data_IF_224345499557
#
_entry.id   IF_224345499557
#
_cell.length_a   1.000
_cell.length_b   1.000
_cell.length_c   1.000
_cell.angle_alpha   90.00
_cell.angle_beta   90.00
_cell.angle_gamma   90.00
#
_symmetry.space_group_name_H-M   'P 1'
#
loop_
_entity.id
_entity.type
_entity.pdbx_description
1 polymer ?
#
# COMPACT_ATOMS: atom_id res chain seq x y z
N UNK A 1 3.81 -0.29 51.01
CA UNK A 1 4.02 0.89 50.41
C UNK A 1 5.63 1.39 50.34
N UNK A 2 5.50 1.23 48.74
CA UNK A 2 6.84 1.15 47.99
C UNK A 2 6.76 2.43 47.36
N UNK A 3 7.69 3.69 47.21
CA UNK A 3 7.35 4.89 46.41
C UNK A 3 7.38 4.68 44.50
N UNK A 4 6.21 5.56 44.22
CA UNK A 4 6.23 5.77 42.55
C UNK A 4 7.47 6.00 41.79
N UNK A 5 7.64 5.64 40.77
CA UNK A 5 8.51 5.75 39.71
C UNK A 5 7.69 6.67 38.58
N UNK A 6 7.93 7.55 38.39
CA UNK A 6 7.40 8.41 37.24
C UNK A 6 8.43 7.59 36.25
N UNK A 7 7.74 6.95 35.23
CA UNK A 7 8.27 6.86 33.67
C UNK A 7 7.72 7.86 33.09
N UNK A 8 8.59 8.68 32.92
CA UNK A 8 8.30 10.16 31.87
C UNK A 8 9.03 9.62 30.91
N UNK A 9 7.73 8.93 30.08
CA UNK A 9 8.50 8.66 28.46
C UNK A 9 8.07 10.26 27.91
N UNK A 10 9.02 11.07 27.96
CA UNK A 10 9.27 12.00 27.20
C UNK A 10 10.23 11.26 25.62
N UNK A 11 9.21 10.82 24.80
CA UNK A 11 9.99 10.88 23.49
C UNK A 11 9.98 11.72 23.28
N UNK A 12 11.15 12.05 23.04
CA UNK A 12 11.76 13.28 21.86
C UNK A 12 11.10 13.42 20.90
N UNK A 13 10.27 14.68 20.47
CA UNK A 13 9.62 14.89 19.02
C UNK A 13 11.01 15.08 18.71
N UNK A 14 11.53 14.58 17.29
CA UNK A 14 12.30 14.46 16.29
C UNK A 14 12.07 15.79 15.71
N UNK A 15 11.97 16.83 15.70
CA UNK A 15 11.65 18.38 14.86
C UNK A 15 12.93 18.36 14.73
N UNK A 16 13.31 17.26 13.21
CA UNK A 16 14.14 17.51 12.17
C UNK A 16 13.43 18.15 11.25
N UNK A 17 14.36 19.17 10.61
CA UNK A 17 13.36 20.43 9.67
C UNK A 17 13.58 19.75 8.26
N UNK A 18 12.16 18.84 7.87
CA UNK A 18 11.93 18.47 6.93
C UNK A 18 11.38 19.94 5.74
N UNK A 19 12.72 20.64 5.37
CA UNK A 19 11.94 21.44 4.59
C UNK A 19 13.65 20.66 3.47
N UNK A 20 12.95 20.54 1.98
CA UNK A 20 14.00 20.31 0.99
C UNK A 20 13.38 18.87 0.15
N UNK A 21 12.71 17.96 0.38
CA UNK A 21 12.89 17.15 -0.88
C UNK A 21 11.21 16.74 -0.89
N UNK A 22 10.70 16.53 -2.09
CA UNK A 22 11.06 16.65 -3.33
C UNK A 22 9.97 17.07 -3.94
N UNK A 23 9.54 18.04 -4.96
CA UNK A 23 8.66 18.01 -5.95
C UNK A 23 8.17 16.98 -6.89
N UNK A 24 9.76 16.89 -7.94
CA UNK A 24 9.85 16.07 -9.12
C UNK A 24 9.22 14.46 -8.15
N UNK A 25 9.65 13.87 -7.52
CA UNK A 25 9.06 12.49 -7.00
C UNK A 25 7.75 12.48 -6.82
N UNK A 26 6.95 13.46 -6.02
CA UNK A 26 5.86 13.54 -5.68
C UNK A 26 4.81 13.68 -7.13
N UNK A 27 5.11 14.52 -7.63
CA UNK A 27 4.95 14.44 -9.54
C UNK A 27 4.93 13.33 -10.10
N UNK A 28 5.94 12.72 -10.36
CA UNK A 28 6.26 11.00 -10.66
C UNK A 28 5.19 10.25 -9.95
N UNK A 29 5.10 10.08 -9.25
CA UNK A 29 4.29 9.32 -8.47
C UNK A 29 2.93 9.38 -9.25
N UNK A 30 2.57 11.08 -9.13
CA UNK A 30 1.07 11.22 -8.96
C UNK A 30 0.68 10.83 -10.71
N UNK A 31 1.69 10.99 -11.28
CA UNK A 31 1.28 10.43 -13.19
C UNK A 31 1.71 9.15 -13.32
N UNK A 32 2.41 7.90 -12.06
CA UNK A 32 2.53 6.80 -13.11
C UNK A 32 1.80 6.11 -12.04
N UNK A 33 0.88 6.58 -11.18
CA UNK A 33 0.07 5.94 -10.42
C UNK A 33 -1.71 6.65 -10.52
N UNK A 34 -2.61 5.70 -11.02
CA UNK A 34 -3.90 6.17 -11.25
C UNK A 34 -4.69 6.17 -9.81
N UNK A 35 -5.85 6.74 -9.63
CA UNK A 35 -6.95 6.47 -8.56
C UNK A 35 -7.86 5.58 -8.81
N UNK A 36 -7.96 4.18 -8.32
CA UNK A 36 -9.05 2.96 -8.35
C UNK A 36 -10.52 3.67 -8.50
N UNK A 37 -11.42 3.35 -8.86
CA UNK A 37 -12.70 3.80 -9.15
C UNK A 37 -13.35 2.82 -8.36
N UNK A 38 -14.36 3.30 -7.46
CA UNK A 38 -15.18 2.23 -6.71
C UNK A 38 -15.66 0.89 -7.34
N UNK A 39 -16.33 1.20 -8.77
CA UNK A 39 -17.11 0.29 -9.49
C UNK A 39 -15.85 -1.19 -9.89
N UNK A 40 -14.41 -0.92 -9.85
CA UNK A 40 -13.40 -1.68 -10.33
C UNK A 40 -13.38 -2.76 -9.03
N UNK A 41 -13.41 -1.42 -7.85
CA UNK A 41 -13.16 -2.64 -6.65
C UNK A 41 -13.99 -3.38 -6.13
N UNK A 42 -15.22 -3.39 -6.25
CA UNK A 42 -16.25 -3.69 -6.34
C UNK A 42 -16.07 -5.15 -7.47
N UNK A 43 -15.92 -4.72 -8.55
CA UNK A 43 -15.55 -6.08 -9.61
C UNK A 43 -14.80 -7.34 -8.93
N UNK A 44 -13.89 -7.03 -8.52
CA UNK A 44 -12.48 -7.43 -7.58
C UNK A 44 -12.68 -7.97 -6.43
N UNK A 45 -14.06 -7.81 -6.02
CA UNK A 45 -14.44 -8.54 -4.66
C UNK A 45 -14.20 -8.15 -3.57
N UNK A 46 -13.33 -6.62 -3.55
CA UNK A 46 -12.52 -6.00 -2.37
C UNK A 46 -13.40 -4.49 -2.05
N UNK A 47 -14.49 -4.65 -2.23
CA UNK A 47 -15.10 -3.03 -2.12
C UNK A 47 -15.19 -2.58 -0.43
N UNK A 48 -15.35 -3.69 0.04
CA UNK A 48 -15.31 -3.62 1.93
C UNK A 48 -14.50 -2.77 2.15
N UNK A 49 -13.24 -4.11 2.56
CA UNK A 49 -11.93 -3.48 2.75
C UNK A 49 -11.51 -2.47 1.86
N UNK A 50 -11.49 -2.16 0.68
CA UNK A 50 -11.39 -0.70 0.02
C UNK A 50 -12.24 0.34 0.30
N UNK A 51 -13.56 0.39 0.98
CA UNK A 51 -14.35 1.14 1.88
C UNK A 51 -13.69 1.21 3.10
N UNK A 52 -12.91 0.19 3.88
CA UNK A 52 -12.42 0.75 5.34
C UNK A 52 -11.12 1.61 5.43
N UNK A 53 -10.25 0.98 4.06
CA UNK A 53 -9.20 1.92 3.71
C UNK A 53 -9.64 3.13 3.30
N UNK A 54 -10.16 3.79 2.83
CA UNK A 54 -10.85 4.65 2.44
C UNK A 54 -11.55 5.83 3.65
N UNK A 55 -11.91 5.17 4.45
CA UNK A 55 -12.29 5.63 6.06
C UNK A 55 -11.84 6.11 6.71
N UNK A 56 -10.47 5.60 6.70
CA UNK A 56 -9.30 5.81 7.43
C UNK A 56 -8.60 6.72 6.74
N UNK A 57 -9.00 7.33 5.68
CA UNK A 57 -8.90 9.06 4.63
C UNK A 57 -7.15 8.42 3.59
N UNK A 58 -7.37 6.76 3.59
CA UNK A 58 -5.93 6.67 2.39
C UNK A 58 -6.73 6.35 0.96
N UNK A 59 -6.02 6.37 -0.02
CA UNK A 59 -6.57 6.19 -1.21
C UNK A 59 -6.12 4.80 -2.01
N UNK A 60 -6.94 4.24 -2.42
CA UNK A 60 -6.32 3.31 -3.63
C UNK A 60 -5.83 3.75 -4.48
N UNK A 61 -4.61 3.44 -5.48
CA UNK A 61 -4.13 3.59 -6.42
C UNK A 61 -3.34 2.40 -7.45
N UNK A 62 -3.56 2.70 -8.45
CA UNK A 62 -3.27 1.58 -9.45
C UNK A 62 -1.75 2.11 -9.95
N UNK A 63 -1.15 0.89 -10.19
CA UNK A 63 0.26 1.21 -11.41
C UNK A 63 0.69 0.01 -11.96
N UNK A 64 0.80 0.42 -13.49
CA UNK A 64 1.35 -0.72 -14.18
C UNK A 64 2.62 -1.33 -13.74
N UNK A 65 2.98 -2.51 -13.78
CA UNK A 65 4.28 -3.39 -13.22
C UNK A 65 5.36 -2.86 -13.37
N UNK A 66 6.40 -1.94 -14.01
CA UNK A 66 7.56 -1.44 -13.64
C UNK A 66 7.37 -0.37 -12.58
N UNK A 67 6.18 0.41 -12.47
CA UNK A 67 6.22 1.40 -11.25
C UNK A 67 5.66 0.93 -10.32
N UNK A 68 4.58 -0.25 -10.31
CA UNK A 68 4.00 -0.56 -9.01
C UNK A 68 5.42 -1.77 -8.16
N UNK A 69 6.78 -2.02 -9.41
CA UNK A 69 7.86 -2.58 -8.60
C UNK A 69 8.66 -1.60 -8.15
N UNK A 70 8.25 -0.32 -8.34
CA UNK A 70 9.41 0.75 -7.89
C UNK A 70 8.54 1.31 -6.03
N UNK A 71 6.95 1.72 -6.56
CA UNK A 71 6.70 2.10 -5.68
C UNK A 71 6.37 1.47 -4.15
N UNK A 72 5.71 0.07 -4.82
CA UNK A 72 5.16 -1.03 -3.43
C UNK A 72 6.47 -1.20 -2.39
N UNK A 73 7.30 -0.88 -2.98
CA UNK A 73 8.82 -0.94 -2.25
C UNK A 73 9.01 -0.23 -1.02
N UNK A 74 8.19 1.44 -1.56
CA UNK A 74 8.75 2.81 -0.91
C UNK A 74 7.41 2.95 -0.08
N UNK A 75 7.74 2.54 1.15
CA UNK A 75 6.46 2.07 2.28
C UNK A 75 6.31 3.56 3.06
N UNK A 76 7.61 4.56 3.10
CA UNK A 76 7.67 5.47 3.78
C UNK A 76 6.80 6.52 2.66
N UNK A 77 7.18 6.33 1.37
CA UNK A 77 6.21 7.05 0.78
C UNK A 77 4.73 6.82 0.46
N UNK A 78 4.23 5.24 0.55
CA UNK A 78 2.77 5.13 0.90
C UNK A 78 2.75 5.57 1.68
N UNK A 79 3.32 5.69 2.94
CA UNK A 79 2.31 6.27 4.35
C UNK A 79 2.20 7.95 4.19
N UNK A 80 3.50 8.51 3.50
CA UNK A 80 3.12 10.11 3.69
C UNK A 80 1.99 10.71 2.54
N UNK A 81 2.10 9.88 1.53
CA UNK A 81 0.67 10.04 0.75
C UNK A 81 -0.75 9.61 1.06
N UNK A 82 -0.44 8.35 2.06
CA UNK A 82 -1.34 8.21 2.19
C UNK A 82 -2.28 7.02 1.04
N UNK A 83 -1.56 6.16 0.78
CA UNK A 83 -1.87 5.72 -0.84
C UNK A 83 -1.39 4.15 -0.24
N UNK A 84 -2.76 3.26 -0.86
CA UNK A 84 -2.06 1.74 -0.92
C UNK A 84 -2.53 1.28 -2.35
N UNK A 85 -0.89 0.38 -2.98
CA UNK A 85 -1.02 0.56 -4.36
C UNK A 85 -1.27 -0.96 -4.62
N UNK A 86 -2.16 -0.78 -5.49
CA UNK A 86 -2.18 -2.40 -6.24
C UNK A 86 -1.82 -2.32 -8.00
N UNK A 87 -1.84 -3.45 -8.52
CA UNK A 87 -1.26 -3.22 -9.97
C UNK A 87 -2.58 -3.04 -10.61
N UNK A 88 -2.05 -2.53 -11.61
CA UNK A 88 -2.68 -2.03 -13.06
C UNK A 88 -3.58 -3.91 -13.40
N UNK A 89 -4.91 -3.92 -13.86
CA UNK A 89 -5.79 -4.39 -14.61
C UNK A 89 -5.59 -5.50 -15.43
N UNK A 90 -4.83 -5.04 -16.60
CA UNK A 90 -4.46 -5.78 -17.27
C UNK A 90 -2.82 -6.59 -17.51
N UNK A 91 -2.41 -6.93 -15.97
CA UNK A 91 -1.68 -7.68 -15.64
C UNK A 91 -2.58 -9.01 -15.19
N UNK A 92 -3.56 -9.50 -15.43
CA UNK A 92 -4.46 -10.53 -15.55
C UNK A 92 -4.97 -11.18 -14.33
N UNK A 93 -4.46 -10.01 -13.50
CA UNK A 93 -4.59 -10.65 -12.00
C UNK A 93 -6.36 -11.14 -11.33
N UNK A 94 -5.95 -12.29 -10.92
CA UNK A 94 -7.82 -12.55 -10.14
C UNK A 94 -8.33 -11.70 -9.12
N UNK A 95 -8.93 -11.93 -8.74
CA UNK A 95 -9.76 -11.38 -7.05
C UNK A 95 -8.81 -11.74 -6.09
N UNK A 96 -8.58 -13.25 -6.46
CA UNK A 96 -7.84 -13.83 -5.73
C UNK A 96 -6.66 -13.32 -4.85
N UNK A 97 -5.93 -13.04 -6.25
CA UNK A 97 -4.76 -12.50 -6.24
C UNK A 97 -4.69 -11.20 -5.72
N UNK A 98 -5.41 -10.53 -6.34
CA UNK A 98 -5.38 -8.55 -6.31
C UNK A 98 -5.55 -8.65 -4.77
N UNK A 99 -6.78 -9.09 -4.33
CA UNK A 99 -7.07 -9.21 -2.32
C UNK A 99 -5.82 -10.01 -1.46
N UNK A 100 -4.93 -10.42 -2.12
CA UNK A 100 -3.67 -10.90 -1.35
C UNK A 100 -2.54 -10.09 -1.62
N UNK A 101 -2.51 -9.16 -2.49
CA UNK A 101 -2.01 -7.95 -2.85
C UNK A 101 -2.37 -6.89 -1.90
N UNK A 102 -3.58 -6.27 -1.71
CA UNK A 102 -3.92 -5.35 -1.01
C UNK A 102 -4.14 -5.71 0.25
N UNK A 103 -4.26 -6.79 1.04
CA UNK A 103 -4.39 -7.22 2.30
C UNK A 103 -2.70 -6.97 2.74
N UNK A 104 -1.60 -7.85 1.79
CA UNK A 104 -0.15 -7.54 2.21
C UNK A 104 0.26 -6.17 2.34
N UNK A 105 0.03 -5.51 1.47
CA UNK A 105 0.11 -3.71 1.54
C UNK A 105 -0.86 -3.36 3.06
N UNK A 106 -1.69 -3.71 3.32
CA UNK A 106 -2.40 -3.06 3.77
C UNK A 106 -1.79 -3.38 5.08
N UNK A 107 -1.35 -4.40 5.90
CA UNK A 107 -0.84 -4.92 6.66
C UNK A 107 0.61 -4.66 6.53
N UNK A 108 1.71 -4.10 5.98
CA UNK A 108 3.08 -3.70 6.03
C UNK A 108 2.86 -1.99 6.32
N UNK A 109 1.86 -1.15 5.94
CA UNK A 109 1.08 -0.15 6.26
C UNK A 109 0.16 0.38 7.58
N UNK A 110 0.40 -0.60 8.00
CA UNK A 110 -0.29 -0.61 9.52
C UNK A 110 -1.65 -0.36 9.93
N UNK A 111 -2.21 -0.64 8.52
CA UNK A 111 -3.83 -0.43 8.32
C UNK A 111 -4.63 -1.94 9.00
N UNK A 112 -4.01 -2.85 9.10
CA UNK A 112 -4.40 -3.86 9.37
C UNK A 112 -3.73 -4.86 10.16
N UNK A 113 -4.80 -5.21 11.30
CA UNK A 113 -4.01 -6.34 12.39
C UNK A 113 -3.21 -7.32 11.68
N UNK A 114 -1.94 -7.92 11.94
CA UNK A 114 -1.25 -8.67 11.40
C UNK A 114 -2.07 -9.97 11.32
N UNK A 115 -3.50 -10.14 10.57
CA UNK A 115 -3.78 -11.65 10.43
C UNK A 115 -3.11 -12.64 9.96
N UNK A 116 -3.02 -14.10 10.09
CA UNK A 116 -2.83 -14.85 9.09
C UNK A 116 -3.75 -14.98 8.21
N UNK A 117 -3.22 -14.96 7.00
CA UNK A 117 -4.32 -14.91 5.85
C UNK A 117 -3.51 -16.06 4.89
N UNK A 118 -4.38 -16.95 4.68
CA UNK A 118 -4.40 -18.12 3.93
C UNK A 118 -3.83 -17.65 2.03
N UNK A 119 -3.22 -16.22 1.97
CA UNK A 119 -3.38 -15.34 0.27
C UNK A 119 -2.13 -15.81 0.07
N UNK A 120 -0.98 -16.79 0.66
CA UNK A 120 0.35 -17.30 0.35
C UNK A 120 0.71 -17.59 -1.06
N UNK A 121 -0.06 -18.58 -1.30
CA UNK A 121 -0.58 -19.21 -3.03
C UNK A 121 -0.62 -17.91 -3.79
N UNK A 122 -1.90 -17.74 -3.80
CA UNK A 122 -2.08 -16.43 -4.35
C UNK A 122 -1.32 -15.28 -4.72
N UNK A 123 -0.47 -14.70 -3.78
CA UNK A 123 0.48 -14.02 -3.67
C UNK A 123 1.63 -14.00 -4.38
N UNK A 124 1.96 -15.34 -4.42
CA UNK A 124 3.21 -16.04 -5.03
C UNK A 124 2.71 -16.32 -6.63
N UNK A 125 1.41 -16.56 -6.92
CA UNK A 125 0.82 -16.43 -8.24
C UNK A 125 0.51 -14.94 -9.07
N UNK A 126 0.38 -14.01 -7.92
CA UNK A 126 0.33 -12.73 -8.51
C UNK A 126 2.02 -12.17 -8.43
N UNK A 127 2.39 -12.53 -7.73
CA UNK A 127 3.97 -12.43 -8.01
C UNK A 127 4.43 -12.52 -9.33
N UNK A 128 4.67 -13.83 -9.77
CA UNK A 128 5.06 -14.49 -10.76
C UNK A 128 4.12 -14.06 -11.84
N UNK A 129 2.97 -13.30 -11.80
CA UNK A 129 2.18 -12.48 -12.77
C UNK A 129 3.19 -11.20 -13.14
N UNK A 130 3.15 -10.47 -12.25
CA UNK A 130 3.77 -9.14 -12.12
C UNK A 130 5.02 -9.45 -12.69
N UNK A 131 5.79 -10.54 -12.11
CA UNK A 131 7.23 -10.65 -12.95
C UNK A 131 6.97 -11.16 -14.52
N UNK A 132 6.51 -11.55 -15.18
CA UNK A 132 6.09 -11.70 -16.29
C UNK A 132 5.76 -10.34 -16.95
N UNK A 133 4.91 -9.63 -16.72
CA UNK A 133 4.52 -8.48 -16.85
C UNK A 133 5.26 -7.37 -17.25
N UNK A 134 6.16 -7.08 -16.30
CA UNK A 134 7.33 -6.16 -16.39
C UNK A 134 8.60 -6.85 -17.44
N UNK A 135 8.84 -8.44 -17.98
CA UNK A 135 9.47 -8.23 -18.93
C UNK A 135 8.81 -8.57 -20.24
N UNK A 136 7.82 -7.98 -20.01
CA UNK A 136 7.12 -7.76 -21.19
C UNK A 136 7.08 -6.22 -21.81
N UNK A 137 7.30 -5.32 -20.53
CA UNK A 137 7.09 -4.17 -20.71
C UNK A 137 7.96 -3.01 -20.99
#
# INVERSE_FOLDING_TARGET
MYPDINHDFRHHRVTGPERGFCGLAHVVFRFTTSPVRMPRLTRLGIAELAADIRAEGWTIRSAGPRWFTVWSQDTERLRRERVVLVPADWIGLTETEMLAILLTHAQRLGLLATRQIDTLAALDSARAKLWRAIQRA
#
